data_IF_593705458791
#
_entry.id   IF_593705458791
#
_cell.length_a   1.000
_cell.length_b   1.000
_cell.length_c   1.000
_cell.angle_alpha   90.00
_cell.angle_beta   90.00
_cell.angle_gamma   90.00
#
_symmetry.space_group_name_H-M   'P 1'
#
loop_
_entity.id
_entity.type
_entity.pdbx_description
1 polymer ?
#
# COMPACT_ATOMS: atom_id res chain seq x y z
N UNK A 1 -25.96 -15.78 -17.10
CA UNK A 1 -25.57 -14.60 -17.57
C UNK A 1 -24.44 -13.98 -16.31
N UNK A 2 -23.57 -13.48 -16.85
CA UNK A 2 -22.49 -13.00 -15.52
C UNK A 2 -22.37 -11.71 -15.93
N UNK A 3 -22.30 -11.09 -14.84
CA UNK A 3 -22.60 -9.07 -15.06
C UNK A 3 -21.55 -8.62 -13.49
N UNK A 4 -21.04 -9.88 -13.01
CA UNK A 4 -20.50 -9.42 -11.62
C UNK A 4 -19.10 -9.44 -11.67
N UNK A 5 -18.37 -10.32 -12.95
CA UNK A 5 -17.23 -10.33 -12.72
C UNK A 5 -16.16 -9.58 -13.68
N UNK A 6 -16.82 -8.28 -14.31
CA UNK A 6 -16.08 -7.38 -15.12
C UNK A 6 -15.83 -6.61 -14.72
N UNK A 7 -16.83 -6.06 -13.73
CA UNK A 7 -16.59 -4.75 -12.55
C UNK A 7 -15.09 -4.58 -11.78
N UNK A 8 -14.80 -5.89 -11.41
CA UNK A 8 -14.12 -6.09 -10.40
C UNK A 8 -12.59 -5.96 -11.14
N UNK A 9 -12.42 -6.97 -12.54
CA UNK A 9 -11.39 -6.54 -13.16
C UNK A 9 -10.76 -5.61 -14.10
N UNK A 10 -12.07 -4.54 -13.65
CA UNK A 10 -11.98 -3.40 -14.96
C UNK A 10 -11.21 -2.33 -13.90
N UNK A 11 -11.25 -2.47 -12.77
CA UNK A 11 -11.29 -1.55 -11.21
C UNK A 11 -9.49 -1.86 -11.45
N UNK A 12 -9.21 -3.48 -11.45
CA UNK A 12 -7.77 -3.63 -10.73
C UNK A 12 -6.61 -3.00 -11.76
N UNK A 13 -7.32 -3.34 -12.99
CA UNK A 13 -6.41 -2.53 -14.67
C UNK A 13 -6.79 -1.61 -14.64
N UNK A 14 -7.79 -0.37 -14.19
CA UNK A 14 -7.87 1.15 -13.71
C UNK A 14 -6.26 1.73 -12.84
N UNK A 15 -6.28 0.83 -11.52
CA UNK A 15 -5.26 1.40 -10.76
C UNK A 15 -3.80 1.07 -11.16
N UNK A 16 -4.22 -0.06 -11.83
CA UNK A 16 -2.50 -0.60 -12.26
C UNK A 16 -1.93 0.27 -13.21
N UNK A 17 -2.68 0.59 -14.56
CA UNK A 17 -2.43 1.80 -15.07
C UNK A 17 -2.44 2.91 -14.96
N UNK A 18 -3.04 3.92 -13.81
CA UNK A 18 -2.71 5.13 -13.21
C UNK A 18 -1.43 5.31 -12.57
N UNK A 19 -1.21 3.89 -11.96
CA UNK A 19 0.03 3.97 -11.50
C UNK A 19 1.64 3.70 -12.06
N UNK A 20 1.86 3.59 -13.48
CA UNK A 20 2.83 3.09 -14.34
C UNK A 20 3.00 3.87 -15.82
N UNK A 21 2.16 5.56 -15.50
CA UNK A 21 2.58 6.74 -16.14
C UNK A 21 3.77 7.88 -15.72
N UNK A 22 4.59 7.74 -16.21
CA UNK A 22 5.37 8.72 -15.87
C UNK A 22 5.81 9.56 -14.59
N UNK A 23 7.12 8.09 -14.44
CA UNK A 23 8.68 8.39 -13.86
C UNK A 23 9.50 8.07 -15.31
N UNK A 24 9.56 8.76 -16.44
CA UNK A 24 10.83 8.89 -17.17
C UNK A 24 11.00 10.26 -17.41
N UNK A 25 12.56 10.49 -16.59
CA UNK A 25 12.95 11.93 -17.69
C UNK A 25 12.89 13.39 -16.45
N UNK A 26 13.81 13.54 -16.33
CA UNK A 26 15.27 13.90 -17.04
C UNK A 26 16.28 14.86 -15.93
N UNK A 27 16.71 13.88 -15.16
CA UNK A 27 18.52 14.08 -13.88
C UNK A 27 19.18 14.29 -15.94
N UNK A 28 19.27 15.52 -16.30
CA UNK A 28 20.30 15.63 -17.29
C UNK A 28 21.28 16.55 -17.14
N UNK A 29 22.57 16.01 -16.29
CA UNK A 29 23.88 16.57 -15.91
C UNK A 29 24.27 17.74 -17.30
N UNK A 30 24.41 18.88 -16.44
CA UNK A 30 25.11 19.62 -17.02
C UNK A 30 26.29 19.85 -16.57
N UNK A 31 27.63 19.55 -16.99
CA UNK A 31 28.55 20.35 -16.76
C UNK A 31 29.29 21.46 -16.87
N UNK A 32 29.17 22.55 -16.13
CA UNK A 32 30.10 23.71 -16.40
C UNK A 32 30.96 23.97 -15.71
N UNK A 33 31.97 24.29 -15.90
CA UNK A 33 32.94 24.94 -15.26
C UNK A 33 32.97 26.30 -15.55
N UNK A 34 33.77 27.18 -13.91
CA UNK A 34 35.31 27.37 -14.37
C UNK A 34 35.72 28.34 -12.96
N UNK A 35 36.87 28.55 -13.08
CA UNK A 35 37.53 28.81 -11.74
C UNK A 35 37.50 30.81 -12.00
N UNK A 36 37.82 31.05 -10.82
CA UNK A 36 38.17 32.03 -10.81
C UNK A 36 37.15 32.90 -9.01
N UNK A 37 38.02 33.54 -8.31
CA UNK A 37 39.31 34.21 -7.72
C UNK A 37 39.02 34.48 -6.44
N UNK A 38 39.76 33.97 -5.46
CA UNK A 38 39.69 34.70 -3.68
C UNK A 38 39.22 36.26 -3.70
N UNK A 39 38.80 36.85 -3.12
CA UNK A 39 38.38 37.58 -1.78
C UNK A 39 38.01 37.09 -0.41
N UNK A 40 39.30 36.71 0.21
CA UNK A 40 39.15 36.31 1.25
C UNK A 40 38.18 36.93 2.44
N UNK A 41 37.23 37.06 2.83
CA UNK A 41 36.32 37.55 3.86
C UNK A 41 34.78 37.01 3.94
N UNK A 42 34.64 36.56 2.87
CA UNK A 42 32.67 36.46 2.38
C UNK A 42 33.12 34.75 2.64
N UNK A 43 32.13 34.10 3.02
CA UNK A 43 32.02 32.58 3.03
C UNK A 43 31.55 32.52 1.60
N UNK A 44 32.36 32.60 0.96
CA UNK A 44 31.88 31.56 -0.68
C UNK A 44 30.63 30.49 -0.48
N UNK A 45 29.61 31.14 -0.70
CA UNK A 45 28.46 30.25 -0.77
C UNK A 45 28.40 28.64 -1.40
N UNK A 46 29.57 28.85 -2.84
CA UNK A 46 29.62 27.60 -3.41
C UNK A 46 30.94 26.90 -2.85
N UNK A 47 31.33 27.53 -2.04
CA UNK A 47 32.62 26.80 -1.08
C UNK A 47 31.95 25.92 0.01
N UNK A 48 30.66 26.45 0.61
CA UNK A 48 30.43 26.27 1.63
C UNK A 48 29.24 25.18 1.38
N UNK A 49 28.93 24.99 0.35
CA UNK A 49 27.89 24.08 -0.46
C UNK A 49 28.78 22.94 -0.86
N UNK A 50 29.83 22.99 -1.20
CA UNK A 50 31.22 21.85 -2.01
C UNK A 50 31.53 21.28 -0.51
N UNK A 51 31.60 22.04 0.04
CA UNK A 51 32.28 21.35 1.60
C UNK A 51 31.10 20.42 2.40
N UNK A 52 29.74 20.98 2.22
CA UNK A 52 28.51 20.18 2.97
C UNK A 52 28.49 18.92 2.08
N UNK A 53 28.00 19.10 0.91
CA UNK A 53 27.97 17.96 -0.33
C UNK A 53 29.25 16.83 -0.26
N UNK A 54 30.60 17.16 0.22
CA UNK A 54 31.64 16.16 -0.02
C UNK A 54 31.52 15.55 1.10
N UNK A 55 31.25 16.32 2.46
CA UNK A 55 30.99 15.42 3.75
C UNK A 55 29.90 14.76 4.14
N UNK A 56 28.63 14.92 3.66
CA UNK A 56 26.97 14.97 3.88
C UNK A 56 26.42 13.87 2.61
N UNK A 57 26.34 13.68 1.33
CA UNK A 57 25.61 13.49 0.31
C UNK A 57 25.05 11.98 0.41
N UNK A 58 26.34 11.32 0.67
CA UNK A 58 25.22 10.26 0.77
C UNK A 58 24.65 9.32 2.42
N UNK A 59 24.73 10.42 3.30
CA UNK A 59 23.97 10.56 3.92
C UNK A 59 22.34 11.39 4.14
N UNK A 60 22.58 12.31 2.82
CA UNK A 60 21.09 12.40 2.82
C UNK A 60 20.92 11.80 1.49
N UNK A 61 21.57 11.52 0.84
CA UNK A 61 20.65 10.06 -0.10
C UNK A 61 19.90 8.77 0.67
N UNK A 62 20.96 8.51 1.42
CA UNK A 62 19.99 7.39 2.49
C UNK A 62 18.44 7.85 3.21
N UNK A 63 18.45 9.19 3.66
CA UNK A 63 17.82 9.92 4.36
C UNK A 63 16.52 9.89 2.96
N UNK A 64 16.65 10.81 1.97
CA UNK A 64 15.83 10.54 0.79
C UNK A 64 14.75 9.14 0.47
N UNK A 65 16.34 8.17 0.20
CA UNK A 65 15.80 6.92 -0.15
C UNK A 65 14.39 6.20 1.24
N UNK A 66 15.12 6.83 2.68
CA UNK A 66 14.17 6.12 3.66
C UNK A 66 12.46 6.84 3.19
N UNK A 67 12.58 8.19 3.29
CA UNK A 67 11.44 9.25 2.67
C UNK A 67 10.07 8.08 1.62
N UNK A 68 11.30 8.08 0.60
CA UNK A 68 10.62 7.11 -0.42
C UNK A 68 10.24 5.42 -0.34
N UNK A 69 10.80 4.83 0.63
CA UNK A 69 10.77 3.53 1.55
C UNK A 69 9.50 2.99 2.03
N UNK A 70 8.93 4.08 2.33
CA UNK A 70 7.80 4.30 3.17
C UNK A 70 7.04 3.26 2.49
N UNK A 71 5.89 2.11 3.10
CA UNK A 71 4.75 1.29 2.69
C UNK A 71 3.87 2.44 2.59
N UNK A 72 3.18 2.62 1.70
CA UNK A 72 1.85 3.23 1.67
C UNK A 72 0.72 1.92 1.42
N UNK A 73 0.14 1.39 1.90
CA UNK A 73 -1.07 0.57 2.08
C UNK A 73 -1.94 1.14 1.81
N UNK A 74 -2.30 0.69 0.35
CA UNK A 74 -3.02 0.89 -0.44
C UNK A 74 -4.29 -0.05 -0.13
N UNK A 75 -4.46 -0.80 0.81
CA UNK A 75 -5.69 -1.78 0.83
C UNK A 75 -6.37 -1.34 2.16
N UNK A 76 -5.28 -0.78 3.24
CA UNK A 76 -5.55 -0.20 4.54
C UNK A 76 -6.10 1.36 4.55
N UNK A 77 -6.65 2.22 4.07
CA UNK A 77 -6.47 4.05 3.79
C UNK A 77 -6.43 4.41 5.27
N UNK A 78 -6.23 4.25 6.33
CA UNK A 78 -5.30 4.50 7.43
C UNK A 78 -4.19 3.95 7.69
N UNK A 79 -3.63 2.83 7.01
CA UNK A 79 -2.44 2.60 6.85
C UNK A 79 -1.40 3.66 5.98
N UNK A 80 -2.50 3.74 4.97
CA UNK A 80 -2.04 4.77 3.88
C UNK A 80 -1.79 5.87 4.44
N UNK A 81 -2.67 6.91 5.22
CA UNK A 81 -2.69 8.24 5.43
C UNK A 81 -1.25 8.10 6.65
N UNK A 82 -1.14 7.37 7.80
CA UNK A 82 0.07 6.94 8.27
C UNK A 82 1.62 6.52 7.65
N UNK A 83 1.10 6.23 6.51
CA UNK A 83 2.63 5.88 5.64
C UNK A 83 2.59 7.44 5.44
N UNK A 84 1.94 8.38 4.53
CA UNK A 84 2.15 9.82 3.92
C UNK A 84 2.49 10.40 5.36
N UNK A 85 1.99 10.55 6.28
CA UNK A 85 2.72 10.81 7.60
C UNK A 85 4.15 10.90 7.81
N UNK A 86 4.30 9.32 7.70
CA UNK A 86 5.83 8.98 7.80
C UNK A 86 7.17 9.96 6.72
N UNK A 87 6.33 9.88 5.87
CA UNK A 87 7.10 10.61 4.75
C UNK A 87 7.48 11.54 5.03
N UNK A 88 6.35 12.72 5.88
CA UNK A 88 6.37 14.08 6.03
C UNK A 88 7.49 14.08 7.02
N UNK A 89 7.37 13.13 7.83
CA UNK A 89 8.34 13.29 9.25
C UNK A 89 9.50 13.12 8.43
N UNK A 90 10.18 12.00 8.48
CA UNK A 90 11.78 12.02 7.12
C UNK A 90 11.86 12.68 6.37
N UNK A 91 10.77 14.02 5.63
CA UNK A 91 11.32 14.45 5.13
C UNK A 91 11.72 16.15 5.48
N UNK A 92 11.21 16.10 7.04
CA UNK A 92 11.43 17.09 7.72
C UNK A 92 12.78 16.55 8.47
N UNK A 93 13.20 15.24 8.60
CA UNK A 93 14.43 15.05 9.90
C UNK A 93 15.56 15.21 8.72
N UNK A 94 15.36 15.26 7.27
CA UNK A 94 16.49 15.60 6.15
C UNK A 94 16.60 16.69 6.43
N UNK A 95 15.80 18.01 6.24
CA UNK A 95 15.61 18.97 6.86
C UNK A 95 16.22 19.47 7.75
N UNK A 96 16.27 18.67 8.78
CA UNK A 96 16.71 19.57 9.81
C UNK A 96 17.98 18.96 9.90
N UNK A 97 18.30 18.24 9.16
CA UNK A 97 19.86 17.20 9.09
C UNK A 97 20.59 18.61 8.34
N UNK A 98 19.77 18.60 7.33
CA UNK A 98 21.08 19.90 6.03
C UNK A 98 21.12 21.41 7.20
N UNK A 99 19.74 21.66 7.86
CA UNK A 99 20.14 23.14 8.40
C UNK A 99 20.78 23.08 9.36
N UNK A 100 21.06 21.99 10.21
CA UNK A 100 22.13 21.63 11.52
C UNK A 100 23.36 22.10 11.29
N UNK A 101 23.67 21.51 9.19
CA UNK A 101 25.28 22.13 8.86
C UNK A 101 25.61 23.09 9.01
N UNK A 102 24.86 23.84 9.06
CA UNK A 102 25.02 25.92 8.29
C UNK A 102 24.93 26.10 7.01
N UNK A 103 24.86 26.97 6.46
CA UNK A 103 24.94 27.46 5.20
C UNK A 103 25.28 26.85 4.27
N UNK A 104 25.85 25.89 4.12
CA UNK A 104 26.27 25.07 2.66
C UNK A 104 25.14 24.03 2.91
N UNK A 105 24.75 23.60 4.11
CA UNK A 105 23.60 22.20 4.06
C UNK A 105 22.18 23.26 3.83
N UNK A 106 21.75 24.49 4.29
CA UNK A 106 20.78 24.90 3.97
C UNK A 106 20.83 25.03 2.90
N UNK A 107 21.52 25.70 1.59
CA UNK A 107 21.40 25.85 0.30
C UNK A 107 21.45 24.28 -0.50
N UNK A 108 22.55 23.44 0.13
CA UNK A 108 22.21 21.88 -0.32
C UNK A 108 20.66 21.18 0.01
N UNK A 109 19.95 21.86 0.60
CA UNK A 109 18.84 21.81 1.09
C UNK A 109 17.90 21.92 0.30
N UNK A 110 17.60 23.31 -0.29
CA UNK A 110 17.27 24.36 -0.79
C UNK A 110 17.31 23.80 -2.53
N UNK A 111 18.41 23.50 -2.83
CA UNK A 111 18.63 23.00 -4.26
C UNK A 111 18.32 21.52 -5.02
N UNK A 112 18.18 20.57 -3.88
CA UNK A 112 18.14 19.19 -3.92
C UNK A 112 16.81 18.60 -3.48
N UNK A 113 16.03 18.95 -2.33
CA UNK A 113 15.33 18.35 -1.51
C UNK A 113 14.04 19.33 -1.14
N UNK A 114 13.86 20.65 -1.83
CA UNK A 114 13.21 21.49 -1.23
C UNK A 114 11.60 21.40 -1.50
N UNK A 115 11.34 20.37 -2.43
CA UNK A 115 9.96 20.64 -3.21
C UNK A 115 9.36 18.86 -2.78
N UNK A 116 10.62 18.00 -1.71
CA UNK A 116 9.80 16.78 -1.46
C UNK A 116 8.94 16.77 -0.43
N UNK A 117 8.97 18.15 0.29
CA UNK A 117 7.66 17.98 1.62
C UNK A 117 6.00 18.38 0.75
N UNK A 118 6.37 19.43 -0.35
CA UNK A 118 5.41 20.10 -0.63
C UNK A 118 4.80 19.07 -1.62
N UNK A 119 5.27 18.26 -1.87
CA UNK A 119 4.93 16.91 -3.35
C UNK A 119 4.30 15.87 -2.53
N UNK A 120 4.75 15.15 -1.31
CA UNK A 120 4.02 13.95 -0.48
C UNK A 120 3.08 14.91 0.22
N UNK A 121 3.24 16.29 0.83
CA UNK A 121 1.68 16.70 0.99
C UNK A 121 0.58 17.10 0.11
N UNK A 122 0.95 17.49 -0.94
CA UNK A 122 -0.05 17.59 -2.21
C UNK A 122 -0.57 16.25 -2.34
N UNK A 123 0.10 15.04 -2.32
CA UNK A 123 -0.27 13.87 -2.73
C UNK A 123 -0.96 13.07 -1.81
N UNK A 124 -0.78 13.85 -0.34
CA UNK A 124 -1.84 12.99 0.71
C UNK A 124 -3.08 13.99 0.73
N UNK A 125 -3.26 15.25 0.27
CA UNK A 125 -4.03 16.43 0.62
C UNK A 125 -5.31 15.73 -0.64
N UNK A 126 -4.74 15.34 -1.60
CA UNK A 126 -5.28 14.60 -3.41
C UNK A 126 -6.11 12.98 -2.27
N UNK A 127 -4.88 12.80 -2.02
CA UNK A 127 -5.52 11.43 -1.39
C UNK A 127 -7.10 11.45 -0.62
N UNK A 128 -6.61 12.21 0.55
CA UNK A 128 -7.87 12.42 1.46
C UNK A 128 -9.21 13.52 1.09
N UNK A 129 -8.84 14.42 -0.34
CA UNK A 129 -9.98 14.73 -1.01
C UNK A 129 -10.65 13.64 -1.45
N UNK A 130 -10.24 12.76 -2.55
CA UNK A 130 -10.39 12.65 -4.16
C UNK A 130 -10.75 10.99 -3.50
N UNK A 131 -10.03 10.00 -3.01
CA UNK A 131 -10.10 8.58 -2.59
C UNK A 131 -10.64 7.81 -1.42
N UNK A 132 -9.91 8.85 0.05
CA UNK A 132 -9.77 7.82 1.48
C UNK A 132 -11.62 7.53 1.50
N UNK A 133 -12.16 8.70 1.86
CA UNK A 133 -13.73 7.87 2.06
C UNK A 133 -13.97 6.59 1.19
N UNK A 134 -13.90 6.88 -0.23
CA UNK A 134 -14.48 5.55 -0.92
C UNK A 134 -13.28 4.59 -0.44
N UNK A 135 -12.32 4.52 -0.59
CA UNK A 135 -11.42 3.51 0.35
C UNK A 135 -11.96 2.69 1.84
N UNK A 136 -11.87 4.05 2.44
CA UNK A 136 -12.60 3.50 3.92
C UNK A 136 -13.64 2.93 3.37
N UNK A 137 -15.00 3.23 3.10
CA UNK A 137 -16.04 2.49 2.66
C UNK A 137 -16.32 1.03 2.31
N UNK A 138 -15.20 0.77 1.25
CA UNK A 138 -14.90 -0.65 0.95
C UNK A 138 -13.84 -1.22 1.33
N UNK A 139 -13.21 -0.91 2.55
CA UNK A 139 -12.14 -1.66 3.28
C UNK A 139 -12.98 -2.15 4.32
N UNK A 140 -14.19 -1.17 4.92
CA UNK A 140 -15.65 -1.77 5.92
C UNK A 140 -16.17 -2.81 5.46
N UNK A 141 -16.56 -2.48 4.55
CA UNK A 141 -17.49 -3.53 3.65
C UNK A 141 -16.47 -5.04 3.18
N UNK A 142 -15.49 -4.98 2.86
CA UNK A 142 -14.61 -6.40 2.78
C UNK A 142 -14.37 -6.96 3.81
N UNK A 143 -13.78 -6.25 5.05
CA UNK A 143 -13.94 -6.54 6.50
C UNK A 143 -14.52 -7.35 7.16
N UNK A 144 -16.55 -6.52 7.07
CA UNK A 144 -17.37 -6.80 6.99
C UNK A 144 -17.63 -8.54 6.49
N UNK A 145 -17.49 -8.21 4.96
CA UNK A 145 -17.67 -9.60 4.23
C UNK A 145 -16.94 -10.88 4.51
N UNK A 146 -15.71 -10.17 5.00
CA UNK A 146 -14.43 -11.40 5.62
C UNK A 146 -15.39 -11.69 6.89
N UNK A 147 -15.16 -11.07 7.41
CA UNK A 147 -16.10 -11.49 9.00
C UNK A 147 -17.04 -12.32 8.86
N UNK A 148 -18.32 -12.04 8.08
CA UNK A 148 -19.26 -12.68 7.53
C UNK A 148 -18.84 -14.40 6.95
N UNK A 149 -17.89 -14.46 6.03
CA UNK A 149 -17.63 -15.76 5.54
C UNK A 149 -16.70 -16.24 6.67
N UNK A 150 -16.21 -16.25 7.62
CA UNK A 150 -15.64 -16.61 8.30
C UNK A 150 -16.68 -16.99 9.68
N UNK A 151 -17.54 -16.30 10.19
CA UNK A 151 -18.66 -17.54 10.68
C UNK A 151 -19.30 -18.01 10.09
N UNK A 152 -19.50 -17.57 8.79
CA UNK A 152 -20.15 -19.03 7.82
C UNK A 152 -19.26 -20.05 7.40
N UNK A 153 -18.41 -19.93 7.50
CA UNK A 153 -17.37 -21.09 7.44
C UNK A 153 -17.29 -22.25 8.65
N UNK A 154 -17.17 -20.98 9.86
CA UNK A 154 -17.60 -22.08 11.30
C UNK A 154 -18.81 -22.66 11.35
N UNK A 155 -19.81 -22.25 11.17
CA UNK A 155 -21.50 -23.15 10.87
C UNK A 155 -21.12 -23.97 10.17
N UNK A 156 -20.55 -24.09 8.76
CA UNK A 156 -20.66 -25.30 8.08
C UNK A 156 -19.69 -26.44 9.11
N UNK A 157 -18.69 -26.04 8.98
CA UNK A 157 -17.81 -26.47 9.98
C UNK A 157 -18.22 -27.22 10.94
N UNK A 158 -19.30 -26.58 12.09
CA UNK A 158 -19.78 -27.24 13.13
C UNK A 158 -20.79 -27.84 12.61
N UNK A 159 -21.79 -28.25 11.63
CA UNK A 159 -22.92 -29.02 10.58
C UNK A 159 -22.15 -29.94 10.20
N UNK A 160 -20.75 -30.07 9.60
CA UNK A 160 -20.68 -31.58 8.81
C UNK A 160 -20.06 -32.09 10.22
N UNK A 161 -19.51 -31.41 11.14
CA UNK A 161 -18.93 -32.08 12.43
C UNK A 161 -20.13 -33.19 13.09
N UNK A 162 -21.02 -32.22 13.53
CA UNK A 162 -22.46 -32.86 14.08
C UNK A 162 -23.31 -33.57 13.19
N UNK A 163 -22.38 -33.68 12.09
CA UNK A 163 -23.57 -34.55 10.99
C UNK A 163 -22.36 -35.96 10.82
N UNK A 164 -21.26 -36.15 11.77
CA UNK A 164 -20.43 -37.83 12.32
C UNK A 164 -19.19 -37.39 11.19
N UNK A 165 -19.01 -35.62 10.75
CA UNK A 165 -17.39 -35.98 10.01
C UNK A 165 -18.00 -35.76 8.35
N UNK A 166 -18.74 -36.30 7.52
CA UNK A 166 -18.93 -36.46 6.46
C UNK A 166 -20.65 -35.34 6.17
N UNK A 167 -20.95 -34.75 5.20
CA UNK A 167 -22.31 -34.48 4.50
C UNK A 167 -22.42 -33.54 3.32
N UNK A 168 -23.51 -34.58 2.42
CA UNK A 168 -23.34 -33.97 1.17
C UNK A 168 -23.36 -32.46 1.07
N UNK A 169 -22.97 -32.11 0.12
CA UNK A 169 -22.72 -30.63 -0.61
C UNK A 169 -24.23 -29.99 -0.57
N UNK A 170 -25.53 -30.60 -1.07
CA UNK A 170 -26.62 -30.22 -1.72
C UNK A 170 -27.37 -29.82 0.05
N UNK A 171 -27.24 -31.05 1.04
CA UNK A 171 -27.97 -31.08 1.86
C UNK A 171 -27.40 -29.78 3.17
N UNK A 172 -26.16 -29.38 3.21
CA UNK A 172 -25.22 -28.35 4.03
C UNK A 172 -25.61 -26.77 3.18
N UNK A 173 -25.93 -27.14 1.74
CA UNK A 173 -26.80 -25.75 1.62
C UNK A 173 -27.91 -25.21 2.02
N UNK A 174 -29.00 -25.95 2.21
CA UNK A 174 -30.06 -25.81 2.17
C UNK A 174 -30.33 -25.53 3.80
N UNK A 175 -29.37 -25.35 4.42
CA UNK A 175 -29.60 -25.35 5.81
C UNK A 175 -29.84 -23.48 6.22
N UNK A 176 -28.60 -22.61 5.02
CA UNK A 176 -28.79 -21.61 5.14
C UNK A 176 -30.15 -20.65 4.53
N UNK A 177 -29.90 -19.56 5.16
CA UNK A 177 -30.40 -18.29 4.61
C UNK A 177 -30.14 -17.98 3.41
N UNK A 178 -31.13 -17.25 2.20
CA UNK A 178 -30.40 -16.94 1.01
C UNK A 178 -29.21 -15.83 1.44
N UNK A 179 -28.95 -14.48 1.87
CA UNK A 179 -27.97 -13.89 2.58
C UNK A 179 -26.82 -14.86 2.42
N UNK A 180 -27.02 -16.17 3.71
CA UNK A 180 -25.54 -16.84 4.30
C UNK A 180 -25.17 -17.48 2.59
N UNK A 181 -26.05 -18.04 1.87
CA UNK A 181 -25.77 -18.59 0.24
C UNK A 181 -25.38 -18.41 -0.84
N UNK A 182 -24.91 -16.36 -0.59
CA UNK A 182 -24.48 -15.93 -1.31
C UNK A 182 -22.97 -15.92 -0.82
N UNK A 183 -22.75 -15.80 -0.10
CA UNK A 183 -21.48 -16.23 0.97
C UNK A 183 -20.89 -17.73 0.98
N UNK A 184 -21.94 -18.84 0.69
CA UNK A 184 -21.71 -19.97 0.76
C UNK A 184 -20.34 -20.92 0.08
N UNK A 185 -20.08 -20.44 -1.11
CA UNK A 185 -19.22 -21.14 -2.06
C UNK A 185 -17.95 -20.56 -1.88
N UNK A 186 -17.87 -19.01 -0.92
CA UNK A 186 -16.30 -18.30 -0.74
C UNK A 186 -16.12 -19.07 1.02
N UNK A 187 -17.00 -19.53 1.89
CA UNK A 187 -17.01 -19.72 2.62
C UNK A 187 -16.36 -21.66 2.41
N UNK A 188 -17.34 -22.41 1.53
CA UNK A 188 -16.78 -23.63 1.10
C UNK A 188 -15.60 -23.70 0.98
N UNK A 189 -15.08 -23.13 -0.27
CA UNK A 189 -13.49 -22.38 -0.88
C UNK A 189 -12.41 -22.18 0.02
N UNK A 190 -12.86 -21.42 1.29
CA UNK A 190 -11.82 -20.53 1.95
C UNK A 190 -11.54 -21.96 3.44
N UNK A 191 -12.52 -23.14 3.29
CA UNK A 191 -12.47 -24.18 4.44
C UNK A 191 -11.67 -25.21 3.74
N UNK A 192 -11.64 -25.42 2.03
CA UNK A 192 -10.87 -26.26 1.82
C UNK A 192 -9.60 -26.14 1.44
N UNK A 193 -9.41 -24.57 0.99
CA UNK A 193 -7.88 -23.81 1.17
C UNK A 193 -7.24 -23.97 2.71
N UNK A 194 -7.62 -24.06 3.52
CA UNK A 194 -6.95 -24.12 4.88
C UNK A 194 -6.96 -25.36 5.28
N UNK A 195 -7.55 -26.42 4.16
CA UNK A 195 -7.18 -27.64 4.71
C UNK A 195 -8.65 -28.46 5.73
N UNK A 196 -9.27 -27.55 6.37
CA UNK A 196 -10.40 -27.87 6.95
C UNK A 196 -11.31 -29.09 6.68
N UNK A 197 -11.09 -29.03 5.75
CA UNK A 197 -12.54 -29.85 4.80
C UNK A 197 -12.13 -30.31 3.16
N UNK A 198 -11.89 -31.56 3.02
CA UNK A 198 -11.88 -31.85 1.59
C UNK A 198 -13.42 -31.80 0.95
N UNK A 199 -13.46 -32.32 -0.59
CA UNK A 199 -14.50 -32.56 -1.30
C UNK A 199 -14.40 -33.25 -2.09
N UNK A 200 -14.97 -35.04 -1.69
CA UNK A 200 -14.85 -36.29 -1.80
C UNK A 200 -16.23 -36.41 -3.42
N UNK A 201 -15.51 -37.15 -4.31
CA UNK A 201 -16.75 -37.28 -4.93
C UNK A 201 -17.33 -38.82 -5.25
N UNK A 202 -18.89 -38.56 -4.39
CA UNK A 202 -19.27 -39.60 -4.34
C UNK A 202 -19.88 -40.07 -5.51
N UNK A 203 -20.22 -41.56 -5.63
CA UNK A 203 -21.10 -42.36 -6.72
C UNK A 203 -22.14 -41.28 -7.50
N UNK A 204 -23.08 -40.72 -6.44
CA UNK A 204 -24.25 -39.86 -6.86
C UNK A 204 -23.96 -38.62 -6.49
N UNK A 205 -23.23 -38.24 -5.67
CA UNK A 205 -23.66 -36.65 -5.23
C UNK A 205 -21.51 -36.48 -4.67
N UNK A 206 -21.58 -34.96 -4.40
CA UNK A 206 -20.71 -34.32 -3.74
C UNK A 206 -20.55 -33.93 -2.40
N UNK A 207 -19.66 -34.94 -1.46
CA UNK A 207 -19.56 -34.68 -0.29
C UNK A 207 -18.72 -33.80 0.00
N UNK A 208 -18.50 -33.29 1.45
CA UNK A 208 -17.31 -32.52 2.06
C UNK A 208 -17.24 -33.38 3.59
N UNK A 209 -15.57 -33.41 3.51
CA UNK A 209 -15.36 -34.45 5.01
C UNK A 209 -14.37 -33.47 5.49
N UNK A 210 -14.33 -33.55 6.57
CA UNK A 210 -13.61 -33.02 7.64
C UNK A 210 -11.86 -34.14 7.29
N UNK A 211 -11.23 -33.06 7.03
CA UNK A 211 -9.73 -33.90 7.53
C UNK A 211 -8.72 -33.74 8.76
#
# INVERSE_FOLDING_TARGET
MGFLSKSLFKMSKKLTKSAAKDIKSASTYKPVSDKKSHDSNILDPDSAYDEFESKHYKTCERMEHKVYSVNTDNIDPDKNVAGFNKMLALAHELEDFCISHGEGGIEYFRENYSDIYQTIQADLDSYLKNEYQEAKECFEEEKARKKAINCLSGKILKEIQDSGGSMPRKDIRKVYSEPDRKLYDTAIKSLIESGKIKQVQGKQYIEFTIK
#
